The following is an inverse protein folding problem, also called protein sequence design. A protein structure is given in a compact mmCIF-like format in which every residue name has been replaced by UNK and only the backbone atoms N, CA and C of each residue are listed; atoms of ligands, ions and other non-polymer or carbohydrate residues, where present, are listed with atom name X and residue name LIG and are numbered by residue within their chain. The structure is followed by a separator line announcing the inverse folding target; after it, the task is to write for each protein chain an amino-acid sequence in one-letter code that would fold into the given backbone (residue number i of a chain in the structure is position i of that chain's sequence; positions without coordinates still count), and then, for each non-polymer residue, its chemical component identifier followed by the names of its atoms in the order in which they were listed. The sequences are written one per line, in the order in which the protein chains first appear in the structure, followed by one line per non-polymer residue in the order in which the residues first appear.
data_IF_164483936360
#
_entry.id   IF_164483936360
#
_cell.length_a   1.000
_cell.length_b   1.000
_cell.length_c   1.000
_cell.angle_alpha   90.00
_cell.angle_beta   90.00
_cell.angle_gamma   90.00
#
_symmetry.space_group_name_H-M   'P 1'
#
loop_
_entity.id
_entity.type
_entity.pdbx_description
1 polymer ?
#
# COMPACT_ATOMS: atom_id res chain seq x y z
N UNK A 1 -1.07 3.00 -17.28
CA UNK A 1 -1.30 1.66 -16.60
C UNK A 1 -0.23 1.65 -15.85
N UNK A 2 0.64 1.18 -14.48
CA UNK A 2 1.67 1.76 -13.65
C UNK A 2 2.35 0.10 -13.61
N UNK A 3 3.57 0.21 -13.90
CA UNK A 3 4.28 -1.13 -13.07
C UNK A 3 4.03 -1.56 -11.54
N UNK A 4 3.52 -0.95 -11.02
CA UNK A 4 2.49 -1.58 -10.13
C UNK A 4 1.75 -2.81 -9.71
N UNK A 5 0.55 -2.21 -11.17
CA UNK A 5 -0.46 -3.01 -11.18
C UNK A 5 -0.16 -4.29 -11.96
N UNK A 6 1.27 -3.99 -13.08
CA UNK A 6 1.74 -5.48 -13.52
C UNK A 6 2.17 -6.59 -12.52
N UNK A 7 2.91 -5.65 -11.75
CA UNK A 7 3.64 -6.39 -10.92
C UNK A 7 2.94 -7.18 -9.92
N UNK A 8 1.72 -6.47 -9.30
CA UNK A 8 0.58 -7.28 -8.74
C UNK A 8 0.02 -8.27 -9.53
N UNK A 9 -0.41 -8.20 -11.22
CA UNK A 9 -1.13 -9.77 -11.55
C UNK A 9 0.13 -10.42 -11.75
N UNK A 10 1.24 -10.37 -11.90
CA UNK A 10 2.45 -11.30 -11.94
C UNK A 10 2.33 -12.11 -10.80
N UNK A 11 1.89 -11.80 -9.34
CA UNK A 11 1.83 -12.58 -8.77
C UNK A 11 0.54 -13.19 -8.00
N UNK A 12 -0.56 -13.20 -8.58
CA UNK A 12 -1.83 -13.79 -8.74
C UNK A 12 -1.77 -15.03 -8.28
N UNK A 13 -0.91 -15.90 -8.22
CA UNK A 13 -1.03 -17.44 -8.04
C UNK A 13 -0.66 -17.81 -6.71
N UNK A 14 -0.09 -16.94 -6.24
CA UNK A 14 0.36 -16.56 -4.55
C UNK A 14 -0.59 -16.59 -3.46
N UNK A 15 -1.62 -15.76 -3.95
CA UNK A 15 -3.29 -15.20 -2.93
C UNK A 15 -3.93 -14.85 -3.48
N UNK A 16 -4.93 -15.66 -3.35
CA UNK A 16 -6.34 -14.59 -4.01
C UNK A 16 -6.06 -13.04 -3.42
N UNK A 17 -6.44 -12.05 -4.10
CA UNK A 17 -7.46 -12.19 -5.41
C UNK A 17 -6.93 -12.13 -6.20
N UNK A 18 -5.25 -12.22 -6.18
CA UNK A 18 -4.07 -12.11 -7.57
C UNK A 18 -4.91 -13.35 -8.72
N UNK A 19 -4.81 -12.66 -9.82
CA UNK A 19 -5.51 -12.93 -11.10
C UNK A 19 -6.57 -12.78 -11.73
N UNK A 20 -7.21 -12.00 -10.19
CA UNK A 20 -8.40 -10.86 -11.26
C UNK A 20 -7.07 -9.47 -11.81
N UNK A 21 -8.09 -8.85 -12.29
CA UNK A 21 -7.98 -7.23 -12.74
C UNK A 21 -8.02 -6.58 -11.70
N UNK A 22 -6.76 -5.84 -11.09
CA UNK A 22 -6.98 -4.88 -10.29
C UNK A 22 -6.90 -3.75 -11.11
N UNK A 23 -8.06 -2.53 -10.56
CA UNK A 23 -8.10 -1.37 -11.03
C UNK A 23 -7.06 -0.72 -10.58
N UNK A 24 -6.52 0.75 -11.20
CA UNK A 24 -5.81 1.63 -11.02
C UNK A 24 -5.87 2.15 -9.71
N UNK A 25 -5.02 3.04 -9.09
CA UNK A 25 -5.48 3.91 -7.96
C UNK A 25 -5.90 5.16 -8.55
N UNK A 26 -7.29 5.50 -8.17
CA UNK A 26 -7.39 7.10 -8.24
C UNK A 26 -7.03 8.33 -7.44
N UNK A 27 -6.65 8.03 -6.62
CA UNK A 27 -5.82 9.11 -5.59
C UNK A 27 -4.60 9.01 -5.44
N UNK A 28 -3.76 9.61 -5.18
CA UNK A 28 -2.22 9.17 -5.00
C UNK A 28 -1.87 9.92 -3.73
N UNK A 29 -0.92 9.45 -3.01
CA UNK A 29 -0.40 9.81 -1.67
C UNK A 29 0.06 11.07 -1.78
N UNK A 30 -0.63 11.64 -0.90
CA UNK A 30 -0.60 13.67 -0.63
C UNK A 30 -1.40 14.40 -1.18
N UNK A 31 -2.00 13.56 -2.37
CA UNK A 31 -3.54 14.65 -2.78
C UNK A 31 -4.51 15.16 -1.86
N UNK A 32 -4.50 15.91 -2.28
CA UNK A 32 -5.51 16.97 -1.68
C UNK A 32 -7.40 16.31 -2.18
N UNK A 33 -8.11 15.60 -0.97
CA UNK A 33 -9.13 14.86 -1.67
C UNK A 33 -10.50 16.09 -0.92
N UNK A 34 -11.74 15.75 -1.45
CA UNK A 34 -12.91 16.10 -1.13
C UNK A 34 -13.76 14.72 -0.25
N UNK A 35 -13.42 14.56 0.97
CA UNK A 35 -14.49 13.66 1.36
C UNK A 35 -16.07 13.97 1.60
N UNK A 36 -16.49 13.39 0.90
CA UNK A 36 -18.00 13.17 0.40
C UNK A 36 -19.18 12.77 2.00
N UNK A 37 -18.84 11.99 2.69
CA UNK A 37 -19.32 11.67 4.15
C UNK A 37 -19.22 12.90 5.19
N UNK A 38 -18.05 13.78 5.12
CA UNK A 38 -18.34 14.51 6.08
C UNK A 38 -18.14 15.98 5.60
N UNK A 39 -18.04 15.70 3.98
CA UNK A 39 -17.98 17.61 3.14
C UNK A 39 -16.85 18.34 3.63
N UNK A 40 -15.49 17.29 3.74
CA UNK A 40 -14.81 18.33 4.29
C UNK A 40 -13.16 18.17 3.20
N UNK A 41 -12.58 18.56 3.39
CA UNK A 41 -11.34 18.63 2.49
C UNK A 41 -10.16 17.58 3.87
N UNK A 42 -9.57 16.73 3.35
CA UNK A 42 -8.19 16.32 3.47
C UNK A 42 -7.06 16.07 2.30
N UNK A 43 -6.21 14.95 2.62
CA UNK A 43 -5.19 14.73 2.19
C UNK A 43 -4.92 12.85 2.48
N UNK A 44 -4.51 12.38 1.28
CA UNK A 44 -4.40 11.02 1.32
C UNK A 44 -3.10 10.70 1.65
N UNK A 45 -2.83 10.61 3.09
CA UNK A 45 -1.80 10.17 3.72
C UNK A 45 -1.66 8.45 3.74
N UNK A 46 -2.55 7.62 2.83
CA UNK A 46 -2.17 5.93 2.78
C UNK A 46 -3.12 5.31 2.01
N UNK A 47 -2.36 4.65 1.37
CA UNK A 47 -3.31 3.58 0.38
C UNK A 47 -2.54 1.83 0.34
N UNK A 48 -4.01 1.21 0.55
CA UNK A 48 -3.80 -0.40 0.98
C UNK A 48 -4.67 -1.13 -0.46
N UNK A 49 -4.51 -2.17 -0.56
CA UNK A 49 -5.25 -2.85 -1.06
C UNK A 49 -5.89 -3.66 0.08
N UNK A 50 -7.19 -3.73 -0.10
CA UNK A 50 -8.09 -4.51 1.71
C UNK A 50 -9.12 -4.68 0.72
N UNK A 51 -9.77 -5.90 1.21
CA UNK A 51 -10.90 -6.34 0.45
C UNK A 51 -11.57 -6.44 -1.23
N UNK A 52 -10.67 -6.70 -1.84
CA UNK A 52 -10.82 -6.13 -3.51
C UNK A 52 -10.72 -5.26 -3.70
N UNK A 53 -10.11 -3.91 -2.92
CA UNK A 53 -10.41 -2.62 -3.46
C UNK A 53 -9.60 -1.95 -2.65
N UNK A 54 -9.31 -0.47 -3.35
CA UNK A 54 -7.87 0.42 -3.03
C UNK A 54 -8.68 0.78 -1.80
N UNK A 55 -8.63 0.97 -0.68
CA UNK A 55 -8.77 1.76 0.74
C UNK A 55 -7.60 2.87 0.86
N UNK A 56 -8.29 3.96 0.86
CA UNK A 56 -7.74 5.35 1.20
C UNK A 56 -7.46 6.00 2.15
N UNK A 57 -6.26 6.45 3.26
CA UNK A 57 -6.86 7.23 4.58
C UNK A 57 -6.44 8.16 4.28
N UNK A 58 -7.29 9.12 4.50
CA UNK A 58 -7.61 10.56 4.73
C UNK A 58 -7.15 11.32 5.82
N UNK A 59 -6.25 12.08 5.74
CA UNK A 59 -6.22 13.24 7.03
C UNK A 59 -7.02 14.25 7.17
N UNK A 60 -7.71 14.44 7.90
CA UNK A 60 -8.80 15.79 8.29
C UNK A 60 -8.07 16.21 8.79
N UNK A 61 -7.55 17.37 9.10
CA UNK A 61 -7.14 17.52 10.64
C UNK A 61 -6.58 16.97 11.73
N UNK A 62 -5.49 16.01 11.32
CA UNK A 62 -4.97 15.30 12.39
C UNK A 62 -6.09 14.36 12.77
N UNK A 63 -7.37 13.70 12.20
CA UNK A 63 -8.23 12.79 12.46
C UNK A 63 -8.13 11.93 10.88
N UNK A 64 -7.70 10.46 11.51
CA UNK A 64 -7.65 10.07 10.36
C UNK A 64 -9.35 8.97 9.65
N UNK A 65 -9.40 8.63 8.49
CA UNK A 65 -10.74 8.36 7.90
C UNK A 65 -10.37 7.61 6.69
N UNK A 66 -10.69 6.31 6.72
CA UNK A 66 -10.55 5.62 5.78
C UNK A 66 -11.56 5.55 4.79
N UNK A 67 -11.49 5.71 3.87
CA UNK A 67 -12.63 5.74 2.57
C UNK A 67 -11.96 4.75 1.52
N UNK A 68 -13.41 4.58 0.96
CA UNK A 68 -13.24 3.74 -0.38
C UNK A 68 -13.18 4.81 -1.60
N UNK A 69 -12.74 4.57 -3.13
CA UNK A 69 -13.00 5.68 -4.08
C UNK A 69 -14.32 5.90 -4.31
N UNK A 70 -15.01 5.87 -4.16
CA UNK A 70 -16.35 5.81 -4.12
C UNK A 70 -16.76 7.06 -3.02
N UNK A 71 -16.32 7.15 -1.56
CA UNK A 71 -16.63 8.29 -0.92
C UNK A 71 -15.35 9.57 -1.20
N UNK A 72 -14.87 9.59 -2.18
CA UNK A 72 -13.62 10.76 -1.75
C UNK A 72 -13.58 11.52 -3.32
N UNK A 73 -13.47 12.14 -3.44
CA UNK A 73 -12.91 13.11 -5.10
C UNK A 73 -11.22 13.69 -4.52
N UNK A 74 -10.67 12.93 -5.93
CA UNK A 74 -9.41 13.79 -6.40
C UNK A 74 -9.40 14.88 -6.67
N UNK A 75 -8.46 15.89 -5.75
CA UNK A 75 -8.19 17.41 -6.70
C UNK A 75 -7.11 17.29 -7.93
N UNK A 76 -6.69 16.57 -7.49
CA UNK A 76 -4.88 16.43 -8.52
C UNK A 76 -4.06 17.74 -7.93
N UNK A 77 -4.18 17.79 -6.49
CA UNK A 77 -3.20 19.04 -6.48
C UNK A 77 -2.13 17.97 -5.05
N UNK A 78 -1.30 18.37 -4.70
CA UNK A 78 -0.50 17.32 -3.94
C UNK A 78 -0.49 18.44 -3.00
N UNK A 79 -0.36 18.39 -1.83
CA UNK A 79 -0.29 19.10 -0.52
C UNK A 79 1.23 18.71 -0.20
N UNK A 80 2.19 19.68 0.14
CA UNK A 80 3.58 20.03 0.24
C UNK A 80 3.52 19.46 1.95
N UNK A 81 4.53 18.34 2.36
CA UNK A 81 4.91 18.12 3.85
C UNK A 81 6.67 17.87 3.91
N UNK A 82 6.91 18.33 5.24
CA UNK A 82 8.11 18.28 5.40
C UNK A 82 8.61 16.81 5.49
N UNK A 83 8.54 16.11 4.83
CA UNK A 83 8.18 14.89 4.60
C UNK A 83 9.46 14.30 3.17
N UNK A 84 10.20 13.43 3.35
CA UNK A 84 10.76 13.03 1.90
C UNK A 84 9.88 12.03 1.02
N UNK A 85 9.82 11.96 -0.09
CA UNK A 85 8.74 11.08 -0.97
C UNK A 85 9.18 9.17 -0.82
N UNK A 86 8.04 8.56 -0.51
CA UNK A 86 8.27 7.08 0.06
C UNK A 86 9.36 6.91 -0.95
N UNK A 87 10.20 5.57 -0.29
CA UNK A 87 11.46 5.22 -1.23
C UNK A 87 11.05 4.08 -2.07
N UNK A 88 9.55 3.50 -1.80
CA UNK A 88 8.96 2.21 -2.28
C UNK A 88 7.23 2.63 -2.99
N UNK A 89 7.02 1.76 -4.29
CA UNK A 89 5.90 2.14 -4.61
C UNK A 89 5.00 0.84 -4.54
N UNK A 90 3.38 1.30 -4.49
CA UNK A 90 2.67 -0.33 -4.80
C UNK A 90 2.87 -0.63 -5.58
N UNK A 91 3.16 -2.62 -5.40
CA UNK A 91 3.85 -3.36 -5.99
C UNK A 91 5.07 -4.02 -6.39
N UNK A 92 5.57 -2.91 -5.58
CA UNK A 92 7.40 -3.30 -5.66
C UNK A 92 7.82 -4.73 -4.93
N UNK A 93 8.62 -5.03 -5.51
CA UNK A 93 8.94 -6.52 -4.68
C UNK A 93 10.40 -5.81 -3.78
N UNK A 94 10.11 -6.36 -2.53
CA UNK A 94 10.89 -5.99 -1.36
C UNK A 94 11.25 -7.16 -0.32
N UNK A 95 12.41 -7.11 0.11
CA UNK A 95 13.24 -8.08 1.42
C UNK A 95 12.57 -7.31 2.73
N UNK A 96 12.52 -8.22 3.28
CA UNK A 96 13.26 -7.33 4.85
C UNK A 96 14.33 -7.79 5.36
N UNK A 97 15.33 -6.52 5.78
CA UNK A 97 16.70 -6.64 6.19
C UNK A 97 17.48 -7.27 7.13
N UNK A 98 16.11 -8.00 8.22
CA UNK A 98 16.61 -8.79 9.05
C UNK A 98 16.36 -10.33 9.19
N UNK A 99 14.79 -10.56 8.34
CA UNK A 99 14.09 -11.80 8.99
C UNK A 99 14.33 -12.56 7.79
N UNK A 100 14.71 -11.89 6.54
CA UNK A 100 14.75 -12.98 5.53
C UNK A 100 15.71 -13.42 4.99
N UNK A 101 16.37 -14.36 5.73
CA UNK A 101 17.35 -15.53 5.54
C UNK A 101 17.11 -15.87 4.19
N UNK A 102 17.85 -15.24 2.81
CA UNK A 102 18.13 -15.58 1.59
C UNK A 102 16.85 -15.09 0.51
N UNK A 103 16.27 -15.71 -0.17
CA UNK A 103 15.81 -15.24 -1.09
C UNK A 103 13.74 -15.15 -0.90
N UNK A 104 13.67 -14.72 0.48
CA UNK A 104 12.45 -14.49 0.34
C UNK A 104 11.53 -13.07 -0.13
N UNK A 105 10.75 -12.85 -0.98
CA UNK A 105 10.40 -11.34 -1.14
C UNK A 105 8.96 -11.16 -1.16
N UNK A 106 9.15 -10.51 -0.88
CA UNK A 106 7.51 -9.34 -0.52
C UNK A 106 7.22 -8.55 -1.45
N UNK A 107 5.75 -8.40 -1.74
CA UNK A 107 5.06 -7.39 -2.41
C UNK A 107 4.28 -6.43 -1.60
N UNK A 108 4.56 -5.33 -1.88
CA UNK A 108 4.49 -4.02 -1.28
C UNK A 108 2.76 -3.50 -2.00
N UNK A 109 1.94 -4.13 -0.39
CA UNK A 109 0.48 -3.67 -0.99
C UNK A 109 -0.57 -2.45 -0.50
N UNK A 110 0.62 -2.09 0.48
CA UNK A 110 0.15 -0.05 1.27
C UNK A 110 1.09 0.34 1.67
N UNK A 111 0.89 1.71 1.39
CA UNK A 111 1.98 3.03 1.94
C UNK A 111 1.07 3.59 3.02
N UNK A 112 1.46 3.89 3.99
CA UNK A 112 0.80 4.78 4.45
C UNK A 112 2.16 5.97 5.23
N UNK A 113 1.51 6.92 5.80
CA UNK A 113 2.37 8.29 6.66
C UNK A 113 1.71 8.56 7.72
N UNK A 114 2.71 7.80 8.81
CA UNK A 114 2.79 7.82 9.81
C UNK A 114 3.63 8.41 10.86
N UNK A 115 3.31 9.48 11.94
CA UNK A 115 4.21 9.99 12.62
C UNK A 115 5.33 10.75 11.63
N UNK A 116 4.84 11.36 10.56
CA UNK A 116 5.96 11.90 9.26
C UNK A 116 7.42 10.49 9.01
N UNK A 117 6.51 9.45 8.99
CA UNK A 117 7.53 8.41 8.31
C UNK A 117 6.34 7.35 7.81
N UNK A 118 6.99 6.83 7.37
CA UNK A 118 6.60 6.15 5.78
C UNK A 118 6.87 4.23 6.27
N UNK A 119 5.86 3.88 6.17
CA UNK A 119 5.38 2.74 6.96
C UNK A 119 4.15 1.74 5.06
N UNK A 120 4.89 0.35 5.22
CA UNK A 120 4.45 -0.37 4.30
C UNK A 120 4.07 -1.38 4.80
N UNK A 121 2.59 -1.90 3.78
CA UNK A 121 1.96 -3.05 4.45
C UNK A 121 2.42 -4.23 3.33
N UNK A 122 2.80 -5.39 3.49
CA UNK A 122 4.03 -6.10 2.59
C UNK A 122 2.98 -7.71 2.95
N UNK A 123 3.34 -8.23 1.83
CA UNK A 123 2.86 -9.73 1.66
C UNK A 123 3.59 -10.46 1.41
N UNK A 124 4.33 -11.82 1.94
CA UNK A 124 5.11 -12.69 1.38
C UNK A 124 4.54 -13.65 0.01
N UNK A 125 6.00 -13.76 -0.65
CA UNK A 125 5.10 -13.74 -2.08
C UNK A 125 5.56 -15.14 -2.50
N UNK A 126 5.95 -15.68 -1.32
CA UNK A 126 6.35 -17.51 -1.52
C UNK A 126 4.75 -18.22 -1.40
N UNK A 127 5.01 -19.03 -2.02
CA UNK A 127 3.80 -20.03 -2.11
C UNK A 127 3.86 -20.72 -1.02
N UNK A 128 3.24 -20.55 0.11
CA UNK A 128 3.54 -21.02 1.70
C UNK A 128 2.66 -22.34 1.33
N UNK A 129 3.19 -23.57 1.37
CA UNK A 129 2.63 -25.41 2.02
C UNK A 129 2.25 -24.73 3.31
N UNK A 130 1.39 -23.87 3.81
CA UNK A 130 1.21 -23.70 5.56
C UNK A 130 0.14 -24.24 5.68
N UNK A 131 0.71 -25.01 6.55
CA UNK A 131 -0.83 -26.51 6.85
C UNK A 131 -1.07 -25.62 7.84
N UNK A 132 -1.04 -24.21 8.33
CA UNK A 132 -1.95 -23.39 9.24
C UNK A 132 -1.73 -22.54 8.55
N UNK A 133 -3.06 -21.78 8.47
CA UNK A 133 -2.72 -20.30 7.19
C UNK A 133 -3.17 -19.41 8.46
N UNK A 134 -2.20 -19.06 9.32
CA UNK A 134 -2.05 -17.66 10.35
C UNK A 134 -1.97 -16.76 9.28
N UNK A 135 -3.58 -16.00 8.72
CA UNK A 135 -3.16 -14.73 8.42
C UNK A 135 -1.57 -13.34 8.19
N UNK A 136 -1.43 -13.56 9.84
CA UNK A 136 -1.12 -12.65 10.50
C UNK A 136 0.82 -13.05 9.99
N UNK A 137 1.36 -13.86 9.61
CA UNK A 137 2.66 -14.42 8.91
C UNK A 137 2.60 -14.07 7.42
N UNK A 138 1.83 -13.76 7.13
CA UNK A 138 1.43 -13.67 5.20
C UNK A 138 1.70 -12.19 5.11
N UNK A 139 1.10 -11.36 5.74
CA UNK A 139 1.45 -9.75 6.08
C UNK A 139 1.71 -9.47 7.22
N UNK A 140 2.95 -8.04 7.08
CA UNK A 140 3.53 -7.80 8.02
C UNK A 140 3.48 -5.93 7.65
N UNK A 141 3.62 -5.26 8.67
CA UNK A 141 3.54 -3.51 8.47
C UNK A 141 4.93 -2.91 9.00
N UNK A 142 5.41 -2.79 7.98
CA UNK A 142 7.12 -2.52 8.68
C UNK A 142 7.47 -1.11 7.89
N UNK A 143 8.68 -0.34 8.68
CA UNK A 143 9.09 0.71 8.22
C UNK A 143 10.03 0.81 7.23
N UNK A 144 10.32 1.83 6.08
CA UNK A 144 10.92 2.32 5.62
C UNK A 144 12.71 1.53 5.32
N UNK A 145 13.32 1.85 6.48
CA UNK A 145 14.43 1.38 7.02
C UNK A 145 14.37 -0.29 6.92
N UNK A 146 13.31 -1.03 7.19
CA UNK A 146 13.62 -2.41 7.34
C UNK A 146 13.27 -3.12 6.08
N UNK A 147 13.02 -2.50 4.61
CA UNK A 147 13.15 -3.01 3.63
C UNK A 147 14.10 -2.58 2.86
N UNK A 148 14.33 -3.74 1.88
CA UNK A 148 15.96 -3.95 0.91
C UNK A 148 15.24 -3.59 -0.60
N UNK A 149 15.99 -3.31 -1.31
CA UNK A 149 15.00 -3.27 -2.83
C UNK A 149 15.43 -4.74 -3.24
N UNK A 150 14.71 -5.04 -4.03
CA UNK A 150 15.04 -6.46 -5.01
C UNK A 150 15.61 -6.10 -6.19
N UNK A 151 16.94 -6.17 -6.74
CA UNK A 151 17.56 -6.63 -7.65
C UNK A 151 17.26 -7.43 -8.91
N UNK A 152 16.65 -7.21 -10.13
CA UNK A 152 15.86 -8.15 -10.98
C UNK A 152 16.96 -7.90 -12.38
#
# INVERSE_FOLDING_TARGET
MTEQIITLQKCWYLSPPWGQTIPPIEVNLLERVYLRTTRTFGYCCGIQWKHECWLYSIDCRNEIVHATQHQIIGTGDLVTLPVPKPAFVLGQRVMLCSHDKGVKHRLILGIALVNNSWFYLVELMSPTLIKTPTISNRFSLVGEKSLLRVNV
#
